data_IF_629055882852
#
_entry.id   IF_629055882852
#
_cell.length_a   1.000
_cell.length_b   1.000
_cell.length_c   1.000
_cell.angle_alpha   90.00
_cell.angle_beta   90.00
_cell.angle_gamma   90.00
#
_symmetry.space_group_name_H-M   'P 1'
#
loop_
_entity.id
_entity.type
_entity.pdbx_description
1 polymer ?
#
# COMPACT_ATOMS: atom_id res chain seq x y z
N UNK A 1 47.03 -36.86 -26.96
CA UNK A 1 46.58 -35.92 -26.87
C UNK A 1 45.13 -36.12 -27.23
N UNK A 2 44.25 -35.61 -26.88
CA UNK A 2 42.93 -36.15 -26.58
C UNK A 2 41.76 -34.73 -25.87
N UNK A 3 41.32 -34.29 -26.97
CA UNK A 3 40.41 -32.63 -27.41
C UNK A 3 39.29 -33.49 -26.76
N UNK A 4 38.75 -32.85 -25.32
CA UNK A 4 37.21 -33.30 -25.21
C UNK A 4 36.77 -31.78 -24.96
N UNK A 5 35.70 -31.48 -25.30
CA UNK A 5 34.93 -30.19 -26.22
C UNK A 5 34.18 -29.87 -24.39
N UNK A 6 34.08 -28.94 -23.84
CA UNK A 6 33.32 -28.54 -22.96
C UNK A 6 31.85 -27.80 -23.66
N UNK A 7 30.76 -29.21 -23.26
CA UNK A 7 29.52 -28.22 -23.19
C UNK A 7 29.15 -27.65 -22.13
N UNK A 8 28.63 -26.46 -22.38
CA UNK A 8 28.20 -25.37 -21.99
C UNK A 8 26.44 -25.79 -21.96
N UNK A 9 25.69 -25.53 -20.89
CA UNK A 9 24.47 -25.81 -21.39
C UNK A 9 23.83 -24.81 -20.46
N UNK A 10 23.73 -23.63 -21.22
CA UNK A 10 22.88 -22.47 -20.81
C UNK A 10 21.54 -22.89 -19.90
N UNK A 11 21.55 -23.34 -18.89
CA UNK A 11 20.05 -23.35 -18.89
C UNK A 11 19.31 -22.09 -18.38
N UNK A 12 18.05 -22.04 -19.04
CA UNK A 12 17.80 -20.49 -19.55
C UNK A 12 16.84 -20.97 -17.91
N UNK A 13 17.17 -19.59 -17.00
CA UNK A 13 16.24 -19.10 -15.65
C UNK A 13 15.07 -18.66 -16.62
N UNK A 14 13.61 -19.64 -16.11
CA UNK A 14 12.59 -19.41 -16.39
C UNK A 14 12.22 -18.85 -15.61
N UNK A 15 12.02 -16.86 -15.58
CA UNK A 15 11.32 -16.46 -15.13
C UNK A 15 9.93 -16.34 -15.05
N UNK A 16 9.44 -17.30 -13.77
CA UNK A 16 8.32 -17.10 -13.70
C UNK A 16 7.58 -15.94 -13.50
N UNK A 17 7.38 -15.18 -14.28
CA UNK A 17 6.77 -13.43 -14.22
C UNK A 17 5.26 -13.93 -13.01
N UNK A 18 5.47 -14.60 -11.97
CA UNK A 18 3.97 -14.50 -11.44
C UNK A 18 3.23 -13.32 -11.47
N UNK A 19 2.25 -12.86 -12.35
CA UNK A 19 0.85 -12.34 -12.78
C UNK A 19 0.12 -12.08 -10.91
N UNK A 20 0.79 -11.05 -10.56
CA UNK A 20 -0.23 -10.59 -9.24
C UNK A 20 -1.69 -10.25 -9.81
N UNK A 21 -2.04 -11.35 -9.97
CA UNK A 21 -3.77 -11.00 -10.43
C UNK A 21 -3.51 -9.68 -9.16
N UNK A 22 -4.24 -8.93 -8.81
CA UNK A 22 -4.68 -8.13 -7.89
C UNK A 22 -6.28 -8.02 -7.71
N UNK A 23 -6.09 -8.91 -6.77
CA UNK A 23 -7.48 -9.65 -6.19
C UNK A 23 -7.90 -8.30 -6.03
N UNK A 24 -9.82 -7.89 -6.04
CA UNK A 24 -10.45 -6.47 -6.19
C UNK A 24 -10.33 -6.17 -4.59
N UNK A 25 -9.97 -5.02 -4.14
CA UNK A 25 -10.30 -4.98 -2.14
C UNK A 25 -11.53 -5.74 -2.22
N UNK A 26 -11.12 -6.09 -0.97
CA UNK A 26 -12.13 -6.88 -0.05
C UNK A 26 -13.49 -5.77 0.31
N UNK A 27 -14.62 -5.77 -0.17
CA UNK A 27 -16.19 -5.38 -0.07
C UNK A 27 -16.40 -5.25 1.74
N UNK A 28 -16.17 -4.05 2.07
CA UNK A 28 -16.56 -3.84 3.27
C UNK A 28 -18.02 -4.59 4.26
N UNK A 29 -18.06 -5.39 5.21
CA UNK A 29 -19.41 -6.12 5.53
C UNK A 29 -19.94 -4.99 6.59
N UNK A 30 -21.20 -5.56 6.36
CA UNK A 30 -22.31 -4.96 7.35
C UNK A 30 -21.95 -5.21 8.71
N UNK A 31 -22.82 -4.08 9.78
CA UNK A 31 -22.38 -4.42 11.17
C UNK A 31 -23.43 -5.28 11.54
N UNK A 32 -22.65 -5.58 12.26
CA UNK A 32 -23.04 -7.13 13.39
C UNK A 32 -24.09 -6.57 14.05
N UNK A 33 -23.62 -5.78 14.79
CA UNK A 33 -24.14 -4.89 16.52
C UNK A 33 -23.41 -5.26 17.50
N UNK A 34 -22.14 -5.79 16.83
CA UNK A 34 -20.97 -6.02 18.15
C UNK A 34 -20.15 -4.90 18.25
N UNK A 35 -19.78 -4.39 19.60
CA UNK A 35 -18.99 -2.97 19.63
C UNK A 35 -17.75 -3.29 18.87
N UNK A 36 -16.89 -4.26 19.32
CA UNK A 36 -16.02 -4.45 19.21
C UNK A 36 -15.76 -4.84 18.15
N UNK A 37 -16.39 -5.67 17.16
CA UNK A 37 -16.17 -6.13 16.06
C UNK A 37 -16.94 -5.36 15.01
N UNK A 38 -17.73 -4.40 15.21
CA UNK A 38 -17.84 -3.27 14.25
C UNK A 38 -17.10 -2.30 14.18
N UNK A 39 -16.35 -1.85 15.22
CA UNK A 39 -15.57 -1.37 15.80
C UNK A 39 -13.73 -1.14 14.80
N UNK A 40 -13.88 -2.31 15.29
CA UNK A 40 -12.10 -2.66 14.46
C UNK A 40 -12.81 -2.59 13.04
N UNK A 41 -13.72 -3.42 12.42
CA UNK A 41 -13.94 -3.32 11.13
C UNK A 41 -14.01 -2.15 10.36
N UNK A 42 -14.89 -0.83 11.03
CA UNK A 42 -14.84 0.57 10.51
C UNK A 42 -13.44 0.58 10.66
N UNK A 43 -12.77 0.73 11.30
CA UNK A 43 -11.06 1.43 11.67
C UNK A 43 -9.99 0.39 10.53
N UNK A 44 -10.57 -1.20 10.07
CA UNK A 44 -9.96 -1.35 9.06
C UNK A 44 -9.96 -1.24 7.74
N UNK A 45 -11.50 -1.09 7.61
CA UNK A 45 -12.04 -0.49 6.34
C UNK A 45 -11.55 1.20 6.07
N UNK A 46 -11.32 1.78 6.65
CA UNK A 46 -11.25 3.29 7.14
C UNK A 46 -9.68 3.50 6.47
N UNK A 47 -8.72 2.96 6.80
CA UNK A 47 -7.50 2.39 6.82
C UNK A 47 -7.53 2.26 5.25
N UNK A 48 -8.13 1.17 4.85
CA UNK A 48 -8.39 0.28 2.95
C UNK A 48 -8.67 1.83 2.47
N UNK A 49 -9.70 1.84 2.45
CA UNK A 49 -9.93 3.39 2.05
C UNK A 49 -9.14 4.73 1.81
N UNK A 50 -8.66 4.79 2.61
CA UNK A 50 -7.55 6.15 2.90
C UNK A 50 -5.96 5.62 2.33
N UNK A 51 -6.07 4.41 2.33
CA UNK A 51 -4.15 3.66 2.14
C UNK A 51 -4.81 3.75 0.40
N UNK A 52 -5.65 3.40 -0.42
CA UNK A 52 -6.16 3.51 -1.50
C UNK A 52 -6.04 4.48 -2.01
N UNK A 53 -6.80 5.81 -1.49
CA UNK A 53 -6.77 7.40 -1.68
C UNK A 53 -5.22 7.78 -1.96
N UNK A 54 -4.17 7.66 -1.04
CA UNK A 54 -2.90 7.65 -0.68
C UNK A 54 -2.28 7.46 -2.15
N UNK A 55 -2.28 5.61 -2.31
CA UNK A 55 -1.73 5.00 -3.65
C UNK A 55 -2.07 5.95 -4.66
N UNK A 56 -3.45 5.78 -5.08
CA UNK A 56 -4.27 6.58 -6.19
C UNK A 56 -3.26 8.42 -6.18
N UNK A 57 -3.00 8.83 -5.14
CA UNK A 57 -2.74 9.86 -5.35
C UNK A 57 -1.48 10.45 -5.83
N UNK A 58 0.10 9.37 -4.95
CA UNK A 58 1.07 9.03 -5.67
C UNK A 58 1.31 8.72 -6.96
N UNK A 59 0.33 8.01 -7.50
CA UNK A 59 0.35 7.57 -9.01
C UNK A 59 0.44 8.20 -9.75
N UNK A 60 -1.24 9.24 -9.50
CA UNK A 60 -1.10 10.19 -10.26
C UNK A 60 -0.36 11.35 -10.10
N UNK A 61 0.54 11.54 -9.56
CA UNK A 61 1.56 12.66 -9.66
C UNK A 61 3.00 11.62 -10.36
N UNK A 62 2.83 10.00 -10.03
CA UNK A 62 4.16 9.56 -10.57
C UNK A 62 3.82 9.35 -12.44
N UNK A 63 2.42 9.47 -12.69
CA UNK A 63 2.40 9.59 -14.31
C UNK A 63 1.99 11.01 -14.78
N UNK A 64 2.45 12.34 -13.71
CA UNK A 64 2.25 13.11 -14.13
C UNK A 64 4.13 13.84 -14.56
N UNK A 65 4.45 13.21 -13.82
CA UNK A 65 6.25 12.90 -14.11
C UNK A 65 6.44 12.25 -15.38
N UNK A 66 5.80 10.96 -15.41
CA UNK A 66 6.19 10.25 -16.42
C UNK A 66 5.57 10.77 -18.04
N UNK A 67 4.63 11.04 -17.79
CA UNK A 67 3.99 12.29 -19.24
C UNK A 67 4.65 13.31 -19.72
N UNK A 68 5.35 14.00 -18.39
CA UNK A 68 5.58 15.47 -18.68
C UNK A 68 7.29 15.36 -19.06
N UNK A 69 7.69 16.05 -20.19
CA UNK A 69 9.26 15.94 -19.63
C UNK A 69 9.55 16.57 -18.46
N UNK A 70 10.12 16.01 -17.68
CA UNK A 70 10.38 16.66 -16.64
C UNK A 70 11.32 18.19 -16.74
N UNK A 71 11.97 18.36 -17.31
CA UNK A 71 12.87 19.58 -17.93
C UNK A 71 11.61 20.70 -18.18
N UNK A 72 10.28 20.43 -18.89
CA UNK A 72 8.99 21.12 -19.08
C UNK A 72 8.38 21.70 -17.98
N UNK A 73 8.41 20.89 -16.73
CA UNK A 73 7.71 21.09 -15.42
C UNK A 73 8.14 22.71 -15.20
N UNK A 74 7.53 23.58 -14.67
CA UNK A 74 8.17 24.55 -13.95
C UNK A 74 8.08 24.08 -12.39
N UNK A 75 9.63 25.28 -11.91
CA UNK A 75 9.76 25.24 -10.98
C UNK A 75 8.48 25.21 -9.68
N UNK A 76 7.60 25.97 -9.64
CA UNK A 76 6.78 26.12 -8.33
C UNK A 76 6.12 24.66 -8.50
N UNK A 77 5.64 23.90 -10.03
CA UNK A 77 5.00 22.65 -10.00
C UNK A 77 5.67 21.97 -9.24
N UNK A 78 6.97 21.61 -9.65
CA UNK A 78 8.42 20.51 -8.76
C UNK A 78 7.57 20.92 -7.31
N UNK A 79 7.98 22.10 -7.13
CA UNK A 79 8.26 22.17 -5.47
C UNK A 79 6.64 22.06 -4.61
N UNK A 80 5.54 22.02 -5.62
CA UNK A 80 4.37 21.78 -5.13
C UNK A 80 4.02 20.08 -4.91
N UNK A 81 4.39 19.51 -6.16
CA UNK A 81 4.55 17.76 -6.27
C UNK A 81 5.44 17.27 -5.02
N UNK A 82 6.50 17.87 -4.67
CA UNK A 82 7.36 17.66 -3.21
C UNK A 82 6.87 17.93 -2.05
N UNK A 83 5.52 18.77 -2.06
CA UNK A 83 5.37 19.22 -1.07
C UNK A 83 3.92 18.23 -0.90
N UNK A 84 3.31 17.90 -1.87
CA UNK A 84 2.61 16.89 -1.65
C UNK A 84 3.00 15.51 -1.58
N UNK A 85 4.22 14.63 -2.31
CA UNK A 85 4.64 13.77 -1.65
C UNK A 85 5.14 13.55 -0.51
N UNK A 86 5.52 14.78 0.47
CA UNK A 86 6.31 14.75 1.50
C UNK A 86 4.71 14.46 2.23
N UNK A 87 3.59 15.32 2.51
CA UNK A 87 2.32 15.16 2.75
C UNK A 87 1.96 13.51 2.81
N UNK A 88 1.84 13.48 1.77
CA UNK A 88 1.51 11.69 1.28
C UNK A 88 2.44 11.42 2.08
N UNK A 89 3.71 11.09 2.32
CA UNK A 89 4.62 10.49 3.56
C UNK A 89 4.39 10.12 4.79
N UNK A 90 4.26 11.04 5.03
CA UNK A 90 3.55 11.88 7.13
C UNK A 90 2.21 10.46 6.75
N UNK A 91 1.13 11.29 5.80
CA UNK A 91 0.41 10.44 6.11
C UNK A 91 -0.41 8.86 5.88
N UNK A 92 1.06 8.42 5.12
CA UNK A 92 1.67 6.87 4.90
C UNK A 92 1.65 6.22 5.82
N UNK A 93 2.74 7.01 7.06
CA UNK A 93 3.52 6.66 8.10
C UNK A 93 2.73 6.46 9.00
N UNK A 94 1.81 7.49 9.35
CA UNK A 94 0.50 7.56 10.22
C UNK A 94 -0.15 6.45 10.32
N UNK A 95 -0.95 5.80 8.96
CA UNK A 95 -1.85 4.73 8.97
C UNK A 95 -0.96 3.35 8.97
N UNK A 96 0.39 3.30 8.59
CA UNK A 96 1.41 1.95 9.30
C UNK A 96 1.68 1.83 10.72
N UNK A 97 1.58 2.72 11.08
CA UNK A 97 1.29 2.51 12.72
C UNK A 97 0.20 2.32 13.09
N UNK A 98 -1.20 3.04 12.91
CA UNK A 98 -2.46 2.64 12.63
C UNK A 98 -3.02 0.99 13.02
N UNK A 99 -2.25 0.71 11.38
CA UNK A 99 -1.99 -0.97 11.26
C UNK A 99 -1.20 -2.02 12.29
N UNK A 100 -0.13 -1.46 12.67
CA UNK A 100 0.19 -2.18 13.83
C UNK A 100 -0.34 -2.34 15.02
N UNK A 101 -0.76 -1.11 15.47
CA UNK A 101 -2.02 -1.16 16.47
C UNK A 101 -3.35 -2.33 16.05
N UNK A 102 -3.92 -1.97 15.14
CA UNK A 102 -5.08 -2.88 14.67
C UNK A 102 -4.75 -4.54 15.00
N UNK A 103 -3.54 -5.31 14.56
CA UNK A 103 -2.62 -6.34 14.30
C UNK A 103 -3.20 -7.17 15.08
N UNK A 104 -2.71 -6.26 16.50
CA UNK A 104 -3.05 -7.05 17.54
C UNK A 104 -4.52 -7.60 18.10
N UNK A 105 -5.02 -6.25 18.19
CA UNK A 105 -6.39 -6.47 17.86
C UNK A 105 -7.69 -7.23 16.73
N UNK A 106 -7.02 -7.66 15.92
CA UNK A 106 -7.64 -7.94 15.00
C UNK A 106 -7.29 -9.61 15.69
N UNK A 107 -6.21 -10.57 16.15
CA UNK A 107 -5.71 -11.62 16.32
C UNK A 107 -6.91 -11.63 17.67
N UNK A 108 -6.62 -11.12 18.56
CA UNK A 108 -7.22 -10.73 19.68
C UNK A 108 -9.10 -10.75 19.28
N UNK A 109 -9.53 -10.25 18.51
CA UNK A 109 -10.80 -10.42 18.25
C UNK A 109 -11.66 -12.11 17.43
N UNK A 110 -10.32 -12.28 16.74
CA UNK A 110 -10.90 -13.34 16.21
C UNK A 110 -10.62 -14.28 16.87
N UNK A 111 -10.09 -14.64 17.69
CA UNK A 111 -9.95 -15.74 19.31
C UNK A 111 -11.13 -15.71 19.63
N UNK A 112 -12.31 -14.46 19.72
CA UNK A 112 -12.63 -14.39 21.04
C UNK A 112 -14.46 -14.41 20.02
N UNK A 113 -14.12 -14.29 18.79
CA UNK A 113 -14.98 -14.35 17.79
C UNK A 113 -16.07 -15.51 18.28
N UNK A 114 -15.63 -16.40 18.76
CA UNK A 114 -16.65 -17.70 18.85
C UNK A 114 -17.54 -17.94 20.07
N UNK A 115 -17.07 -16.37 20.70
CA UNK A 115 -17.59 -16.16 22.39
C UNK A 115 -19.03 -15.56 22.21
N UNK A 116 -19.12 -14.63 20.92
CA UNK A 116 -20.32 -13.97 21.08
C UNK A 116 -21.49 -14.23 21.04
N UNK A 117 -21.89 -13.52 21.62
CA UNK A 117 -23.41 -13.63 22.04
C UNK A 117 -24.33 -12.55 21.61
N UNK A 118 -25.41 -13.18 20.81
CA UNK A 118 -26.36 -14.42 20.74
C UNK A 118 -25.11 -15.31 20.16
N UNK A 119 -24.76 -16.52 20.21
CA UNK A 119 -24.02 -17.27 18.98
C UNK A 119 -24.62 -17.65 17.68
N UNK A 120 -25.76 -17.21 17.62
CA UNK A 120 -26.19 -16.49 15.94
C UNK A 120 -25.01 -15.58 14.97
N UNK A 121 -24.33 -14.66 16.29
CA UNK A 121 -23.59 -13.30 15.66
C UNK A 121 -22.07 -14.11 15.59
N UNK A 122 -21.65 -15.46 15.90
CA UNK A 122 -20.62 -15.59 16.21
C UNK A 122 -20.00 -15.86 14.45
N UNK A 123 -20.82 -16.68 13.61
CA UNK A 123 -19.68 -16.84 12.31
C UNK A 123 -19.67 -15.25 11.44
N UNK A 124 -20.45 -14.10 12.19
CA UNK A 124 -20.44 -13.12 11.28
C UNK A 124 -19.26 -12.01 12.02
N UNK A 125 -19.08 -12.29 13.32
CA UNK A 125 -18.27 -11.55 13.69
C UNK A 125 -16.78 -12.56 13.53
N UNK A 126 -16.55 -13.56 13.38
CA UNK A 126 -15.47 -14.13 12.60
C UNK A 126 -15.06 -13.59 11.18
N UNK A 127 -16.17 -13.41 10.40
CA UNK A 127 -16.21 -13.56 8.70
C UNK A 127 -16.15 -11.91 9.04
N UNK A 128 -16.73 -10.91 9.58
CA UNK A 128 -16.23 -9.45 10.12
C UNK A 128 -14.56 -9.19 9.98
N UNK A 129 -13.84 -9.74 11.03
CA UNK A 129 -12.66 -9.98 11.80
C UNK A 129 -11.77 -10.28 10.90
N UNK A 130 -12.16 -11.68 9.79
CA UNK A 130 -11.43 -12.08 8.72
C UNK A 130 -11.35 -11.14 7.63
N UNK A 131 -12.05 -10.48 7.18
CA UNK A 131 -12.81 -9.32 6.03
C UNK A 131 -11.78 -8.12 6.21
N UNK A 132 -11.71 -7.63 7.61
CA UNK A 132 -10.57 -6.77 8.15
C UNK A 132 -9.63 -6.51 8.33
N UNK A 133 -9.04 -7.97 8.43
CA UNK A 133 -7.63 -8.15 8.34
C UNK A 133 -7.00 -8.49 7.08
N UNK A 134 -7.76 -9.12 6.08
CA UNK A 134 -7.66 -9.07 4.53
C UNK A 134 -7.43 -7.11 4.21
N UNK A 135 -8.43 -6.52 4.78
CA UNK A 135 -8.45 -4.94 4.23
C UNK A 135 -7.17 -4.53 5.22
N UNK A 136 -6.85 -4.84 6.09
CA UNK A 136 -5.09 -4.39 6.76
C UNK A 136 -3.93 -4.77 5.62
N UNK A 137 -4.18 -6.07 5.18
CA UNK A 137 -3.12 -6.35 4.39
C UNK A 137 -3.00 -5.79 2.95
N UNK A 138 -4.13 -5.26 2.59
CA UNK A 138 -4.44 -4.65 1.32
C UNK A 138 -3.99 -3.37 1.49
N UNK A 139 -4.19 -2.75 2.70
CA UNK A 139 -4.02 -1.33 2.72
C UNK A 139 -2.44 -1.11 3.27
N UNK A 140 -2.07 -2.15 3.67
CA UNK A 140 -0.40 -2.54 3.96
C UNK A 140 0.44 -2.44 2.33
N UNK A 141 -0.18 -3.23 1.00
CA UNK A 141 0.21 -3.21 0.25
C UNK A 141 0.20 -2.27 -0.83
N UNK A 142 -0.64 -1.53 -0.19
CA UNK A 142 -1.02 0.31 -1.03
C UNK A 142 -0.02 0.71 -0.39
N UNK A 143 0.57 0.86 0.81
CA UNK A 143 1.19 1.63 1.65
C UNK A 143 2.69 1.82 1.31
N UNK A 144 2.58 0.31 0.64
CA UNK A 144 4.41 -0.06 0.34
C UNK A 144 4.35 0.45 -0.90
N UNK A 145 3.53 0.36 -2.26
CA UNK A 145 3.57 0.92 -3.24
C UNK A 145 3.78 2.50 -2.97
N UNK A 146 3.09 3.23 -2.39
CA UNK A 146 3.68 4.21 -2.08
C UNK A 146 4.49 4.90 -1.42
N UNK A 147 4.64 4.33 -0.71
CA UNK A 147 6.17 4.90 -0.23
C UNK A 147 7.18 4.55 -1.47
N UNK A 148 6.92 3.93 -1.77
CA UNK A 148 8.14 3.36 -3.04
C UNK A 148 7.98 4.74 -3.94
N UNK A 149 6.23 5.12 -4.58
CA UNK A 149 6.04 6.44 -5.54
C UNK A 149 6.78 7.61 -4.98
N UNK A 150 6.41 7.69 -3.83
CA UNK A 150 6.66 8.91 -3.08
C UNK A 150 8.27 9.34 -2.86
N UNK A 151 9.26 8.70 -2.28
CA UNK A 151 10.30 8.33 -2.73
C UNK A 151 11.40 8.49 -4.00
N UNK A 152 10.76 7.57 -4.81
CA UNK A 152 11.61 7.16 -6.37
C UNK A 152 10.82 9.00 -6.98
N UNK A 153 10.03 9.49 -6.62
CA UNK A 153 9.40 10.72 -7.15
C UNK A 153 10.08 12.15 -6.68
N UNK A 154 10.38 11.91 -5.32
CA UNK A 154 10.92 12.80 -4.49
C UNK A 154 12.39 12.81 -5.25
N UNK A 155 12.66 11.69 -4.97
CA UNK A 155 14.51 11.79 -5.43
C UNK A 155 14.13 12.70 -7.19
N UNK A 156 13.86 12.23 -7.94
CA UNK A 156 13.13 12.98 -9.13
C UNK A 156 13.08 14.34 -9.11
N UNK A 157 12.26 14.69 -8.31
CA UNK A 157 11.94 16.13 -8.69
C UNK A 157 12.99 17.06 -8.12
N UNK A 158 13.63 16.50 -6.61
CA UNK A 158 15.09 16.87 -5.72
C UNK A 158 16.26 17.00 -7.10
N UNK A 159 16.25 16.18 -7.90
CA UNK A 159 17.33 16.04 -8.49
C UNK A 159 16.95 17.70 -9.55
N UNK A 160 15.45 17.09 -10.17
CA UNK A 160 15.63 18.22 -11.44
C UNK A 160 16.01 19.61 -10.49
N UNK A 161 15.50 19.88 -9.50
CA UNK A 161 15.72 21.50 -9.12
C UNK A 161 17.06 21.89 -8.90
N UNK A 162 18.22 20.95 -8.21
CA UNK A 162 19.43 20.90 -8.30
C UNK A 162 19.93 21.08 -9.44
N UNK A 163 19.73 20.38 -10.49
CA UNK A 163 20.31 20.84 -11.99
C UNK A 163 19.65 22.44 -12.54
N UNK A 164 18.69 22.95 -11.64
CA UNK A 164 18.05 24.15 -12.41
C UNK A 164 18.92 24.73 -11.79
N UNK A 165 19.75 24.85 -10.47
CA UNK A 165 20.61 25.86 -9.59
C UNK A 165 19.57 26.07 -8.76
N UNK A 166 18.24 25.77 -7.96
CA UNK A 166 17.17 26.05 -7.48
C UNK A 166 17.32 25.34 -5.92
N UNK A 167 16.53 26.11 -4.87
CA UNK A 167 17.05 25.60 -3.54
C UNK A 167 15.34 24.82 -3.25
N UNK A 168 15.59 23.27 -2.42
CA UNK A 168 14.73 22.59 -1.97
C UNK A 168 14.44 22.82 -0.38
N UNK A 169 13.38 24.05 -0.22
CA UNK A 169 12.67 24.93 0.67
C UNK A 169 11.34 23.69 1.05
#
# INVERSE_FOLDING_TARGET
MKKITGLFVCLFAVSVLASAQSEAPPKRPDNIGVSDFDGFKNNSFDILDESTRLKNDATRIDNEIKGGVLASMTVDKIRQDIKALRGISESSQALTQKIGDLDEQGKTLLSNAKNVNPRTKAPAATNNTNKSIKGLEVARKNLDVTASLVKTNTDLLVNELKLRGESID
#
